data_IF_707246814615
#
_entry.id   IF_707246814615
#
_cell.length_a   1.000
_cell.length_b   1.000
_cell.length_c   1.000
_cell.angle_alpha   90.00
_cell.angle_beta   90.00
_cell.angle_gamma   90.00
#
_symmetry.space_group_name_H-M   'P 1'
#
loop_
_entity.id
_entity.type
_entity.pdbx_description
1 polymer ?
#
# COMPACT_ATOMS: atom_id res chain seq x y z
N UNK A 1 -2.22 0.13 -0.04
CA UNK A 1 -0.98 0.23 -0.98
C UNK A 1 -0.99 -1.14 -1.57
N UNK A 2 -0.01 -1.21 -2.46
CA UNK A 2 -0.35 -2.00 -3.55
C UNK A 2 0.79 -2.57 -3.55
N UNK A 3 1.36 -4.12 -4.19
CA UNK A 3 2.53 -4.60 -4.66
C UNK A 3 2.56 -4.86 -6.13
N UNK A 4 3.72 -4.41 -7.10
CA UNK A 4 3.62 -4.84 -8.03
C UNK A 4 4.11 -6.51 -8.73
N UNK A 5 3.10 -7.35 -9.67
CA UNK A 5 3.21 -8.50 -9.61
C UNK A 5 3.71 -8.95 -11.01
N UNK A 6 3.98 -7.61 -11.91
CA UNK A 6 4.32 -7.53 -13.38
C UNK A 6 4.70 -6.12 -14.08
N UNK A 7 5.56 -5.94 -14.68
CA UNK A 7 6.09 -4.96 -15.45
C UNK A 7 4.94 -4.45 -16.16
N UNK A 8 4.91 -2.63 -16.04
CA UNK A 8 3.90 -2.44 -17.21
C UNK A 8 5.01 -1.18 -17.50
N UNK A 9 4.29 -0.83 -18.96
CA UNK A 9 4.98 0.35 -19.63
C UNK A 9 4.26 0.91 -20.20
N UNK A 10 4.32 2.48 -19.66
CA UNK A 10 3.00 2.99 -19.89
C UNK A 10 3.26 3.43 -21.56
N UNK A 11 1.71 3.76 -21.78
CA UNK A 11 1.06 3.72 -23.19
C UNK A 11 0.84 5.01 -23.28
N UNK A 12 0.35 5.92 -21.82
CA UNK A 12 -0.22 7.51 -21.95
C UNK A 12 0.54 7.96 -20.99
N UNK A 13 0.40 9.34 -21.02
CA UNK A 13 1.41 10.23 -20.17
C UNK A 13 1.05 10.01 -18.62
N UNK A 14 -0.44 10.06 -19.07
CA UNK A 14 -1.42 9.88 -17.13
C UNK A 14 -0.92 8.55 -16.64
N UNK A 15 -0.49 7.39 -17.09
CA UNK A 15 -0.19 6.35 -16.54
C UNK A 15 1.10 6.20 -16.01
N UNK A 16 1.07 5.30 -15.11
CA UNK A 16 2.26 4.98 -13.98
C UNK A 16 3.33 3.83 -14.57
N UNK A 17 4.79 3.97 -14.75
CA UNK A 17 4.93 2.92 -14.95
C UNK A 17 5.55 2.05 -13.74
N UNK A 18 5.80 0.37 -13.79
CA UNK A 18 5.37 -0.44 -12.76
C UNK A 18 6.75 -1.05 -13.60
N UNK A 19 7.79 -0.78 -12.96
CA UNK A 19 9.28 -0.90 -13.57
C UNK A 19 9.85 -2.16 -12.65
N UNK A 20 9.57 -2.23 -11.15
CA UNK A 20 9.98 -3.47 -9.91
C UNK A 20 9.04 -4.10 -10.07
N UNK A 21 9.49 -6.16 -10.02
CA UNK A 21 8.41 -6.60 -9.03
C UNK A 21 8.51 -6.56 -8.12
N UNK A 22 7.48 -6.76 -7.23
CA UNK A 22 7.42 -6.67 -5.75
C UNK A 22 7.16 -5.71 -5.14
N UNK A 23 8.26 -4.14 -5.68
CA UNK A 23 7.62 -2.71 -5.99
C UNK A 23 6.39 -1.88 -5.14
N UNK A 24 6.83 -1.05 -4.43
CA UNK A 24 5.49 -0.71 -3.60
C UNK A 24 4.58 0.64 -3.93
N UNK A 25 3.21 0.32 -4.30
CA UNK A 25 2.54 1.39 -4.39
C UNK A 25 1.30 1.83 -3.82
N UNK A 26 1.82 3.40 -3.53
CA UNK A 26 0.58 4.25 -2.48
C UNK A 26 -0.38 4.06 -3.18
N UNK A 27 -1.79 3.70 -2.87
CA UNK A 27 -2.51 3.61 -3.54
C UNK A 27 -3.54 4.76 -3.14
N UNK A 28 -4.12 5.95 -4.47
CA UNK A 28 -4.60 7.08 -3.82
C UNK A 28 -6.07 7.22 -4.18
N UNK A 29 -6.42 6.21 -5.56
CA UNK A 29 -8.21 6.09 -5.74
C UNK A 29 -7.97 4.93 -6.72
N UNK A 30 -9.20 4.18 -6.01
CA UNK A 30 -9.76 3.14 -7.23
C UNK A 30 -10.80 3.09 -7.79
N UNK A 31 -11.02 4.11 -8.08
CA UNK A 31 -12.57 4.28 -9.15
C UNK A 31 -11.89 5.76 -10.01
N UNK A 32 -11.49 5.00 -10.63
CA UNK A 32 -11.00 6.48 -11.88
C UNK A 32 -11.65 6.99 -13.17
N UNK A 33 -12.54 6.20 -13.14
CA UNK A 33 -13.78 6.19 -14.05
C UNK A 33 -13.90 4.88 -15.06
N UNK A 34 -12.94 4.44 -15.19
CA UNK A 34 -12.79 3.16 -16.06
C UNK A 34 -12.10 2.02 -15.22
N UNK A 35 -13.29 0.88 -15.41
CA UNK A 35 -13.11 -0.53 -14.69
C UNK A 35 -11.88 -1.23 -14.66
N UNK A 36 -11.16 -1.11 -14.31
CA UNK A 36 -9.97 -2.47 -14.08
C UNK A 36 -8.58 -1.07 -13.41
N UNK A 37 -8.62 -0.05 -13.24
CA UNK A 37 -7.71 0.91 -13.54
C UNK A 37 -7.45 2.29 -11.79
N UNK A 38 -6.24 1.85 -11.33
CA UNK A 38 -6.39 2.60 -10.42
C UNK A 38 -5.08 3.41 -10.35
N UNK A 39 -5.33 4.88 -9.58
CA UNK A 39 -4.54 5.67 -9.68
C UNK A 39 -3.82 5.65 -8.40
N UNK A 40 -2.45 5.73 -8.56
CA UNK A 40 -1.57 5.32 -7.58
C UNK A 40 -0.20 6.27 -7.92
N UNK A 41 1.00 6.18 -6.53
CA UNK A 41 1.97 7.23 -6.11
C UNK A 41 3.61 5.80 -6.06
N UNK A 42 4.37 6.24 -6.97
CA UNK A 42 6.10 5.42 -7.16
C UNK A 42 6.68 6.71 -6.83
N UNK A 43 7.45 7.20 -5.53
CA UNK A 43 8.66 8.11 -5.12
C UNK A 43 8.20 9.13 -6.04
N UNK A 44 7.12 10.02 -5.61
CA UNK A 44 6.45 11.19 -6.40
C UNK A 44 5.83 11.40 -7.09
N UNK A 45 6.25 10.07 -7.91
CA UNK A 45 5.22 9.80 -9.61
C UNK A 45 3.65 9.72 -9.57
N UNK A 46 2.76 10.29 -9.55
CA UNK A 46 1.60 9.96 -9.67
C UNK A 46 1.04 9.25 -11.03
N UNK A 47 0.20 8.29 -11.47
CA UNK A 47 -0.44 8.24 -12.58
C UNK A 47 -1.69 6.86 -12.60
N UNK A 48 -2.19 6.60 -13.41
CA UNK A 48 -2.86 4.93 -13.96
C UNK A 48 -2.34 3.90 -13.83
N UNK A 49 -2.63 3.15 -13.37
CA UNK A 49 -1.78 1.63 -13.50
C UNK A 49 -3.04 0.49 -13.49
N UNK A 50 -2.87 -0.52 -14.28
CA UNK A 50 -4.04 -1.80 -14.23
C UNK A 50 -4.08 -2.33 -13.12
N UNK A 51 -5.03 -2.35 -12.62
CA UNK A 51 -5.27 -3.50 -11.28
C UNK A 51 -4.77 -4.97 -11.39
N UNK A 52 -4.87 -5.77 -11.97
CA UNK A 52 -4.67 -6.71 -12.73
C UNK A 52 -3.11 -7.04 -12.80
N UNK A 53 -2.57 -5.77 -12.32
CA UNK A 53 -0.71 -6.21 -12.88
C UNK A 53 -0.30 -6.11 -11.37
N UNK A 54 -0.94 -5.61 -10.23
CA UNK A 54 -0.55 -5.25 -8.79
C UNK A 54 -1.30 -6.66 -7.71
N UNK A 55 -0.92 -6.72 -6.45
CA UNK A 55 -1.68 -6.98 -5.85
C UNK A 55 -2.51 -6.04 -4.51
N UNK A 56 -2.74 -6.14 -3.96
CA UNK A 56 -3.63 -5.37 -2.70
C UNK A 56 -2.91 -5.89 -1.62
N UNK A 57 -2.01 -4.94 -0.95
CA UNK A 57 -1.78 -4.97 0.08
C UNK A 57 -2.26 -4.54 1.45
N UNK A 58 -3.06 -5.39 2.02
CA UNK A 58 -3.43 -5.32 3.72
C UNK A 58 -2.17 -5.40 4.40
N UNK A 59 -1.94 -4.18 4.99
CA UNK A 59 -1.71 -4.29 6.31
C UNK A 59 -2.27 -4.47 6.86
N UNK A 60 -1.95 -5.96 7.61
CA UNK A 60 -2.24 -5.98 8.60
C UNK A 60 -1.75 -5.34 9.80
N UNK A 61 -2.89 -4.16 10.39
CA UNK A 61 -2.44 -3.64 11.95
C UNK A 61 -2.62 -4.29 12.70
N UNK A 62 -1.86 -5.77 12.63
CA UNK A 62 -1.83 -7.10 13.77
C UNK A 62 -0.44 -6.27 14.03
N UNK A 63 -0.21 -4.99 14.87
CA UNK A 63 0.66 -5.53 15.90
C UNK A 63 0.52 -4.14 17.06
N UNK A 64 -0.48 -3.59 16.85
CA UNK A 64 -0.64 -2.32 17.60
C UNK A 64 -1.98 -2.21 18.28
N UNK A 65 -2.66 -3.25 18.40
CA UNK A 65 -3.39 -3.91 19.46
C UNK A 65 -3.17 -4.79 20.21
N UNK A 66 -1.98 -5.67 20.13
CA UNK A 66 -1.19 -6.80 20.23
C UNK A 66 0.25 -5.31 21.46
N UNK A 67 0.66 -4.67 20.81
CA UNK A 67 1.42 -4.08 21.70
C UNK A 67 1.00 -3.16 22.35
N UNK A 68 -0.19 -2.51 21.85
CA UNK A 68 -0.92 -1.89 22.81
C UNK A 68 -1.56 -2.79 24.23
N UNK A 69 -1.91 -3.51 24.00
CA UNK A 69 -2.10 -4.85 24.79
C UNK A 69 -0.94 -4.67 25.74
N UNK A 70 0.71 -5.36 24.96
CA UNK A 70 1.78 -5.32 25.81
C UNK A 70 2.02 -4.35 26.96
N UNK A 71 2.33 -3.31 26.02
CA UNK A 71 2.22 -1.99 27.12
C UNK A 71 1.24 -1.72 28.39
N UNK A 72 -0.35 -1.84 27.98
CA UNK A 72 -1.07 -1.95 29.11
C UNK A 72 -0.51 -2.84 30.04
N UNK A 73 -0.66 -4.60 29.67
CA UNK A 73 0.14 -5.30 30.97
C UNK A 73 1.35 -4.86 31.01
N UNK A 74 2.10 -4.17 30.75
CA UNK A 74 3.76 -4.23 31.63
C UNK A 74 3.22 -2.84 31.88
N UNK A 75 2.25 -2.05 31.49
CA UNK A 75 2.89 0.01 32.50
C UNK A 75 1.64 -0.84 34.05
N UNK A 76 0.70 -2.12 33.98
CA UNK A 76 0.19 -1.86 35.19
C UNK A 76 1.36 -2.55 36.22
N UNK A 77 2.53 -3.38 35.62
CA UNK A 77 3.46 -3.74 36.67
C UNK A 77 5.05 -2.75 37.35
N UNK A 78 4.36 -1.53 36.36
CA UNK A 78 5.59 -0.22 37.49
C UNK A 78 5.10 0.43 38.13
N UNK A 79 3.97 0.22 39.46
CA UNK A 79 3.87 1.48 40.57
C UNK A 79 4.04 0.07 41.82
N UNK A 80 5.30 0.07 41.88
CA UNK A 80 5.78 -0.20 43.22
C UNK A 80 7.08 0.59 43.48
N UNK A 81 7.37 2.07 44.03
CA UNK A 81 7.52 1.77 45.56
C UNK A 81 6.17 2.19 46.62
#
# INVERSE_FOLDING_TARGET
>A
MARVKFEYEPQHNDELRLGEIGQLITIIRKDCGDAGWFEGEINGRRGLFPDNFVELVQVSVLNISLLKVLYFVFGTYWECP
#
